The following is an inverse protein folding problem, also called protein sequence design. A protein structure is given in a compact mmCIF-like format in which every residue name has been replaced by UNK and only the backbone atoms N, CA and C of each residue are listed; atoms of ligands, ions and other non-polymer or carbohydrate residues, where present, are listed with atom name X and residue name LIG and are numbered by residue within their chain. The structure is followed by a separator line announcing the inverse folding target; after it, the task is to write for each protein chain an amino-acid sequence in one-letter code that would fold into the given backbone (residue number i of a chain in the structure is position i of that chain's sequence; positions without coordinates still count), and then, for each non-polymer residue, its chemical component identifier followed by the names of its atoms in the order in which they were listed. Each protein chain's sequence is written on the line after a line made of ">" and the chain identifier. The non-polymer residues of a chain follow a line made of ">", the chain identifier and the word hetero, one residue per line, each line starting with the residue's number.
data_IF_845566406465
#
_entry.id   IF_845566406465
#
_cell.length_a   1.000
_cell.length_b   1.000
_cell.length_c   1.000
_cell.angle_alpha   90.00
_cell.angle_beta   90.00
_cell.angle_gamma   90.00
#
_symmetry.space_group_name_H-M   'P 1'
#
loop_
_entity.id
_entity.type
_entity.pdbx_description
1 polymer ?
#
# COMPACT_ATOMS: atom_id res chain seq x y z
N UNK A 1 -21.46 -0.32 -14.49
CA UNK A 1 -20.21 -0.71 -13.82
C UNK A 1 -19.54 0.24 -12.36
N UNK A 2 -20.06 0.51 -11.48
CA UNK A 2 -19.14 1.26 -10.12
C UNK A 2 -17.66 1.00 -10.53
N UNK A 3 -16.81 2.08 -10.71
CA UNK A 3 -15.22 1.65 -11.29
C UNK A 3 -14.93 1.22 -9.32
N UNK A 4 -13.57 0.53 -9.50
CA UNK A 4 -13.04 -0.24 -8.09
C UNK A 4 -12.90 0.43 -6.99
N UNK A 5 -12.62 1.95 -7.69
CA UNK A 5 -12.73 2.76 -6.75
C UNK A 5 -13.89 3.12 -5.74
N UNK A 6 -14.77 3.21 -6.59
CA UNK A 6 -16.16 3.46 -6.20
C UNK A 6 -16.74 2.56 -5.14
N UNK A 7 -16.43 0.69 -4.76
CA UNK A 7 -16.36 -0.34 -4.24
C UNK A 7 -15.71 0.19 -3.23
N UNK A 8 -14.39 1.17 -3.14
CA UNK A 8 -13.34 0.77 -2.00
C UNK A 8 -13.75 2.72 -1.44
N UNK A 9 -15.02 2.91 -2.20
CA UNK A 9 -15.43 4.08 -1.53
C UNK A 9 -17.34 3.88 -1.11
N UNK A 10 -17.58 3.04 -0.21
CA UNK A 10 -18.43 2.28 -0.21
C UNK A 10 -18.70 3.04 1.64
N UNK A 11 -19.76 2.86 1.72
CA UNK A 11 -20.43 3.71 3.43
C UNK A 11 -19.95 3.55 4.77
N UNK A 12 -18.64 2.57 4.51
CA UNK A 12 -17.77 2.54 5.41
C UNK A 12 -16.19 3.44 5.70
N UNK A 13 -16.81 4.89 4.55
CA UNK A 13 -15.89 5.70 5.13
C UNK A 13 -15.69 6.80 5.91
N UNK A 14 -15.79 6.12 7.35
CA UNK A 14 -16.02 7.04 8.28
C UNK A 14 -14.60 6.59 9.36
N UNK A 15 -13.92 5.45 8.68
CA UNK A 15 -12.47 5.38 9.48
C UNK A 15 -11.54 6.34 9.50
N UNK A 16 -11.57 7.37 10.92
CA UNK A 16 -10.42 7.92 10.54
C UNK A 16 -9.20 7.22 10.25
N UNK A 17 -8.83 7.73 8.86
CA UNK A 17 -7.29 7.40 8.40
C UNK A 17 -6.33 7.77 9.29
N UNK A 18 -5.51 6.71 10.12
CA UNK A 18 -4.36 7.24 10.58
C UNK A 18 -3.85 7.17 9.77
N UNK A 19 -2.53 7.90 10.00
CA UNK A 19 -1.31 8.19 8.76
C UNK A 19 -1.34 6.86 8.25
N UNK A 20 -1.20 5.78 9.07
CA UNK A 20 0.02 4.50 8.77
C UNK A 20 -1.36 3.98 7.94
N UNK A 21 -2.40 3.45 8.28
CA UNK A 21 -3.63 3.12 7.53
C UNK A 21 -3.78 3.37 5.90
N UNK A 22 -3.72 4.56 5.96
CA UNK A 22 -3.27 5.69 4.43
C UNK A 22 -2.61 5.38 3.82
N UNK A 23 -1.21 4.98 4.32
CA UNK A 23 0.01 4.96 3.53
C UNK A 23 -0.20 2.97 2.87
N UNK A 24 -0.86 2.61 3.78
CA UNK A 24 -1.04 0.69 2.92
C UNK A 24 -2.57 1.24 1.83
N UNK A 25 -3.50 1.40 2.17
CA UNK A 25 -4.39 2.08 1.33
C UNK A 25 -4.35 2.82 0.04
N UNK A 26 -3.45 3.31 -0.23
CA UNK A 26 -2.80 4.27 -0.66
C UNK A 26 -1.99 3.79 -1.88
N UNK A 27 -0.73 3.02 -1.03
CA UNK A 27 0.36 1.76 -1.54
C UNK A 27 -0.82 0.89 -3.15
N UNK A 28 -1.60 0.12 -1.93
CA UNK A 28 -2.87 -1.24 -3.04
C UNK A 28 -3.17 0.12 -4.23
N UNK A 29 -3.84 1.10 -4.18
CA UNK A 29 -4.18 1.74 -5.00
C UNK A 29 -3.52 2.45 -6.13
N UNK A 30 -1.74 2.09 -6.17
CA UNK A 30 -1.59 2.72 -7.03
C UNK A 30 -1.25 2.10 -8.42
N UNK A 31 -1.04 2.55 -9.74
CA UNK A 31 -1.22 1.69 -10.82
C UNK A 31 -0.05 1.27 -11.46
N UNK A 32 0.54 0.55 -10.19
CA UNK A 32 2.15 -0.34 -10.46
C UNK A 32 1.43 -1.37 -9.92
N UNK A 33 0.33 -1.40 -9.14
CA UNK A 33 0.12 -2.89 -8.95
C UNK A 33 -1.07 -3.53 -10.51
N UNK A 34 -1.03 -4.70 -10.53
CA UNK A 34 -2.11 -5.06 -11.66
C UNK A 34 -3.20 -5.64 -10.71
N UNK A 35 -4.13 -5.42 -11.47
CA UNK A 35 -5.71 -5.73 -10.97
C UNK A 35 -5.71 -7.21 -9.63
N UNK A 36 -5.30 -8.23 -10.58
CA UNK A 36 -5.15 -9.28 -9.60
C UNK A 36 -3.99 -9.14 -8.77
N UNK A 37 -2.86 -8.57 -9.06
CA UNK A 37 -2.23 -8.44 -7.54
C UNK A 37 -3.04 -7.56 -6.47
N UNK A 38 -3.43 -6.62 -6.93
CA UNK A 38 -4.13 -6.01 -5.74
C UNK A 38 -5.32 -6.80 -4.90
N UNK A 39 -6.39 -7.77 -5.75
CA UNK A 39 -7.35 -8.20 -5.45
C UNK A 39 -6.53 -9.29 -4.39
N UNK A 40 -5.34 -10.13 -4.78
CA UNK A 40 -4.41 -10.92 -4.00
C UNK A 40 -4.29 -10.38 -2.46
N UNK A 41 -3.85 -8.75 -2.45
CA UNK A 41 -3.04 -8.10 -1.78
C UNK A 41 -4.49 -8.22 -0.49
N UNK A 42 -5.51 -7.35 -0.95
CA UNK A 42 -6.91 -6.99 -0.51
C UNK A 42 -7.38 -8.38 -0.06
N UNK A 43 -7.05 -9.49 -0.12
CA UNK A 43 -7.80 -10.90 0.61
C UNK A 43 -6.61 -10.67 2.25
N UNK A 44 -6.25 -9.95 2.48
CA UNK A 44 -5.25 -10.04 3.95
C UNK A 44 -5.50 -9.04 3.89
N UNK A 45 -6.14 -7.99 4.22
CA UNK A 45 -6.42 -6.95 4.52
C UNK A 45 -7.98 -6.89 5.19
N UNK A 46 -7.78 -6.80 6.62
CA UNK A 46 -9.21 -6.94 6.73
C UNK A 46 -9.59 -5.32 7.40
N UNK A 47 -10.22 -5.13 6.94
CA UNK A 47 -10.81 -3.51 7.27
C UNK A 47 -12.00 -3.37 8.37
N UNK A 48 -12.65 -4.48 8.43
CA UNK A 48 -13.41 -4.06 9.69
C UNK A 48 -12.88 -4.50 11.14
N UNK A 49 -11.94 -5.36 11.19
CA UNK A 49 -11.42 -5.88 12.41
C UNK A 49 -9.70 -4.99 12.27
N UNK A 50 -9.36 -3.74 11.45
CA UNK A 50 -8.03 -3.35 11.14
C UNK A 50 -6.92 -4.28 11.53
N UNK A 51 -6.95 -5.53 10.84
CA UNK A 51 -5.69 -6.24 10.85
C UNK A 51 -4.94 -6.24 9.69
N UNK A 52 -4.16 -6.43 9.31
CA UNK A 52 -3.41 -7.01 7.90
C UNK A 52 -2.27 -8.16 8.36
N UNK A 53 -2.30 -9.05 7.07
CA UNK A 53 -1.61 -9.91 7.57
C UNK A 53 -0.34 -9.92 6.63
N UNK A 54 0.86 -9.26 6.98
CA UNK A 54 1.66 -8.65 6.27
C UNK A 54 2.45 -10.42 6.23
N UNK A 55 2.93 -10.94 6.50
CA UNK A 55 3.53 -12.22 6.58
C UNK A 55 2.75 -12.78 4.92
N UNK A 56 1.61 -13.32 4.59
CA UNK A 56 1.50 -13.52 3.62
C UNK A 56 0.83 -12.73 2.61
N UNK A 57 1.15 -11.31 2.67
CA UNK A 57 1.37 -10.52 1.76
C UNK A 57 2.94 -10.26 1.29
N UNK A 58 3.72 -10.62 2.35
CA UNK A 58 5.04 -10.49 1.77
C UNK A 58 5.24 -12.02 1.29
N UNK A 59 4.64 -12.66 1.08
CA UNK A 59 4.93 -14.27 0.39
C UNK A 59 4.13 -14.34 -0.55
N UNK A 60 2.71 -13.60 -0.67
CA UNK A 60 2.34 -13.37 -2.14
C UNK A 60 3.24 -12.38 -3.03
N UNK A 61 4.16 -11.19 -2.57
CA UNK A 61 4.40 -9.93 -3.22
C UNK A 61 5.72 -11.04 -3.79
N UNK A 62 6.02 -12.01 -3.53
CA UNK A 62 7.28 -12.87 -4.22
C UNK A 62 7.17 -13.56 -5.70
N UNK A 63 5.74 -13.32 -6.06
CA UNK A 63 5.11 -13.54 -7.09
C UNK A 63 4.83 -12.12 -8.14
N UNK A 64 5.25 -11.24 -7.57
CA UNK A 64 5.09 -10.01 -8.26
C UNK A 64 6.51 -8.99 -8.51
N UNK A 65 6.04 -8.05 -9.67
CA UNK A 65 7.39 -7.22 -9.88
C UNK A 65 7.93 -6.84 -8.82
N UNK A 66 9.40 -6.50 -9.10
CA UNK A 66 10.79 -6.26 -7.87
C UNK A 66 9.80 -4.77 -7.66
N UNK A 67 9.19 -3.93 -8.30
CA UNK A 67 9.19 -2.43 -7.96
C UNK A 67 7.85 -2.69 -6.88
N UNK A 68 6.90 -3.53 -7.14
CA UNK A 68 5.28 -3.59 -6.13
C UNK A 68 6.01 -4.18 -5.09
N UNK A 69 6.87 -5.03 -5.06
CA UNK A 69 7.79 -5.48 -3.76
C UNK A 69 8.11 -4.83 -2.97
N UNK A 70 8.93 -3.84 -3.95
CA UNK A 70 9.71 -2.57 -2.57
C UNK A 70 8.38 -1.20 -2.25
N UNK A 71 7.72 -1.58 -3.29
CA UNK A 71 6.41 -0.67 -2.64
C UNK A 71 5.34 -1.32 -1.17
N UNK A 72 5.53 -2.66 -1.31
CA UNK A 72 4.68 -3.21 0.08
C UNK A 72 5.69 -2.94 0.92
N UNK A 73 6.76 -3.23 1.04
CA UNK A 73 7.82 -3.21 1.80
C UNK A 73 7.85 -1.64 2.55
N UNK A 74 7.40 -0.83 1.75
CA UNK A 74 7.90 1.13 2.28
C UNK A 74 6.39 1.06 2.99
N UNK A 75 5.52 0.55 2.72
CA UNK A 75 3.95 0.68 3.10
C UNK A 75 3.78 -0.04 4.59
N UNK A 76 4.67 -1.56 4.49
CA UNK A 76 4.68 -2.35 5.91
C UNK A 76 5.64 -1.45 6.95
N UNK A 77 6.83 -0.51 6.28
CA UNK A 77 7.55 0.09 7.38
C UNK A 77 6.95 1.58 7.86
N UNK A 78 5.95 1.83 7.01
CA UNK A 78 4.89 3.09 6.87
C UNK A 78 4.05 3.13 7.95
N UNK A 79 3.48 1.74 7.96
CA UNK A 79 2.28 1.19 8.85
C UNK A 79 2.84 0.81 10.38
N UNK A 80 4.29 0.66 10.48
CA UNK A 80 4.80 0.21 11.44
C UNK A 80 5.57 1.48 12.57
N UNK A 81 5.29 2.67 11.92
CA UNK A 81 5.82 3.84 12.28
C UNK A 81 7.56 3.62 12.01
N UNK A 82 8.31 2.59 10.81
CA UNK A 82 9.44 2.47 11.16
C UNK A 82 9.84 3.47 9.68
N UNK A 83 11.07 3.70 9.54
CA UNK A 83 12.17 4.35 8.55
C UNK A 83 12.01 3.77 7.26
N UNK A 84 11.82 3.71 6.26
CA UNK A 84 12.49 2.94 4.58
C UNK A 84 13.56 3.42 4.54
N UNK A 85 14.16 2.55 4.19
CA UNK A 85 15.84 2.43 3.64
C UNK A 85 15.69 3.04 1.91
N UNK A 86 16.35 4.61 2.07
CA UNK A 86 15.94 5.31 0.92
C UNK A 86 17.15 4.60 0.06
N UNK A 87 17.57 3.91 0.00
CA UNK A 87 18.55 3.04 -1.01
C UNK A 87 17.89 1.96 -1.98
N UNK A 88 16.45 1.62 -1.23
CA UNK A 88 15.14 0.66 -1.90
C UNK A 88 14.88 2.00 -3.26
N UNK A 89 14.74 3.05 -2.81
CA UNK A 89 13.94 3.46 -3.92
C UNK A 89 14.72 4.20 -5.18
N UNK A 90 15.77 3.80 -5.26
CA UNK A 90 16.97 3.68 -6.25
C UNK A 90 16.19 2.89 -7.18
N UNK A 91 16.11 1.57 -7.02
CA UNK A 91 15.61 0.29 -7.84
C UNK A 91 14.69 0.52 -8.09
N UNK A 92 13.45 1.52 -8.12
CA UNK A 92 12.25 1.93 -8.63
C UNK A 92 12.55 2.68 -9.73
N UNK A 93 11.61 2.43 -10.77
CA UNK A 93 10.99 3.38 -11.74
C UNK A 93 10.56 4.29 -11.65
N UNK A 94 11.12 5.67 -12.26
CA UNK A 94 10.61 7.19 -11.98
C UNK A 94 9.00 7.22 -11.04
N UNK A 95 8.25 6.72 -11.72
CA UNK A 95 7.02 6.46 -11.18
C UNK A 95 6.19 5.58 -9.71
N UNK A 96 7.65 4.67 -10.00
CA UNK A 96 7.60 4.21 -8.03
C UNK A 96 8.39 4.78 -7.34
N UNK A 97 9.31 5.81 -7.69
CA UNK A 97 10.42 6.55 -6.90
C UNK A 97 9.25 7.96 -6.75
N UNK A 98 8.14 8.22 -7.20
CA UNK A 98 7.35 9.33 -6.81
C UNK A 98 6.22 9.00 -6.46
N UNK A 99 5.88 7.89 -6.55
CA UNK A 99 4.84 7.24 -5.74
C UNK A 99 5.19 6.68 -4.56
N UNK A 100 6.51 6.55 -3.82
CA UNK A 100 7.10 6.09 -2.85
C UNK A 100 7.21 7.25 -1.81
N UNK A 101 7.89 8.46 -2.96
CA UNK A 101 7.95 9.18 -1.83
C UNK A 101 6.74 9.69 -1.74
N UNK A 102 5.57 10.05 -2.73
CA UNK A 102 4.29 10.44 -1.96
C UNK A 102 3.72 9.62 -0.40
N UNK A 103 3.89 8.82 -0.86
CA UNK A 103 3.48 7.55 0.64
C UNK A 103 4.29 8.09 2.30
N UNK A 104 5.62 8.48 1.78
CA UNK A 104 6.53 8.84 2.68
C UNK A 104 6.06 10.10 3.03
N UNK A 105 6.02 10.87 2.30
CA UNK A 105 5.38 12.55 2.78
C UNK A 105 3.92 12.58 3.33
N UNK A 106 2.98 11.78 3.24
CA UNK A 106 1.48 10.83 3.71
C UNK A 106 1.46 11.27 5.16
N UNK A 107 2.63 10.87 5.83
CA UNK A 107 2.88 10.38 7.06
C UNK A 107 3.55 11.25 7.97
N UNK A 108 4.28 12.33 7.26
CA UNK A 108 4.55 13.52 7.77
C UNK A 108 3.38 14.73 7.78
N UNK A 109 2.74 14.55 7.06
CA UNK A 109 1.13 15.52 6.90
C UNK A 109 0.71 15.32 8.42
N UNK A 110 0.92 16.13 9.70
CA UNK A 110 0.49 16.69 10.71
C UNK A 110 -0.95 17.27 9.79
#
# INVERSE_FOLDING_TARGET
>A
MMSVQQQLIGPHFWVKRTPEWSAVLDTVALPLFRDHERDRVMDYIDLDNRYIDWDSIHAQAQNFSQEARILLRIAHALYNGGDCQLSELERLSSAGRSAAILLIAQRYRE
#
